data_IF_974762427530
#
_entry.id   IF_974762427530
#
_cell.length_a   1.000
_cell.length_b   1.000
_cell.length_c   1.000
_cell.angle_alpha   90.00
_cell.angle_beta   90.00
_cell.angle_gamma   90.00
#
_symmetry.space_group_name_H-M   'P 1'
#
loop_
_entity.id
_entity.type
_entity.pdbx_description
1 polymer ?
#
# COMPACT_ATOMS: atom_id res chain seq x y z
N UNK A 1 16.38 -40.57 23.43
CA UNK A 1 17.60 -40.16 22.31
C UNK A 1 16.87 -39.37 21.89
N UNK A 2 17.44 -37.87 22.96
CA UNK A 2 16.82 -36.58 22.18
C UNK A 2 17.84 -36.10 20.81
N UNK A 3 17.53 -35.75 19.57
CA UNK A 3 18.42 -35.40 19.06
C UNK A 3 18.69 -34.26 18.91
N UNK A 4 19.94 -33.71 19.60
CA UNK A 4 20.16 -32.64 19.75
C UNK A 4 20.50 -31.78 18.08
N UNK A 5 19.71 -30.76 17.49
CA UNK A 5 19.82 -30.07 16.48
C UNK A 5 21.40 -29.09 16.62
N UNK A 6 21.96 -29.20 16.50
CA UNK A 6 23.17 -28.91 16.15
C UNK A 6 22.64 -27.64 15.48
N UNK A 7 22.49 -26.36 15.55
CA UNK A 7 21.95 -25.25 15.13
C UNK A 7 23.03 -24.31 14.30
N UNK A 8 23.56 -24.23 13.26
CA UNK A 8 24.94 -24.15 13.05
C UNK A 8 24.82 -22.40 12.76
N UNK A 9 25.94 -22.07 13.32
CA UNK A 9 26.30 -20.38 13.57
C UNK A 9 25.85 -19.76 12.36
N UNK A 10 24.70 -18.69 12.68
CA UNK A 10 24.50 -17.65 11.62
C UNK A 10 26.02 -16.87 10.80
N UNK A 11 26.13 -16.77 9.55
CA UNK A 11 26.99 -15.86 9.19
C UNK A 11 27.13 -14.21 9.67
N UNK A 12 28.01 -14.04 9.82
CA UNK A 12 27.90 -12.06 9.77
C UNK A 12 27.29 -11.44 9.48
N UNK A 13 27.11 -11.87 8.23
CA UNK A 13 25.87 -10.83 7.40
C UNK A 13 24.75 -11.02 7.72
N UNK A 14 24.03 -12.40 8.19
CA UNK A 14 22.82 -12.78 8.76
C UNK A 14 22.54 -12.25 10.28
N UNK A 15 23.36 -11.95 10.72
CA UNK A 15 23.62 -11.21 12.41
C UNK A 15 23.32 -10.14 12.20
N UNK A 16 23.99 -9.41 11.30
CA UNK A 16 23.74 -7.83 11.15
C UNK A 16 22.71 -7.82 10.52
N UNK A 17 21.86 -8.24 9.43
CA UNK A 17 20.55 -8.11 8.80
C UNK A 17 19.27 -8.07 9.75
N UNK A 18 19.43 -9.27 11.05
CA UNK A 18 18.76 -9.87 12.11
C UNK A 18 18.80 -8.24 13.03
N UNK A 19 19.82 -7.93 13.36
CA UNK A 19 19.83 -6.76 14.41
C UNK A 19 19.70 -5.44 13.50
N UNK A 20 19.23 -5.61 12.66
CA UNK A 20 18.89 -4.57 11.32
C UNK A 20 17.04 -4.37 11.34
N UNK A 21 17.14 -5.76 11.37
CA UNK A 21 15.46 -6.11 11.50
C UNK A 21 14.95 -5.67 12.67
N UNK A 22 15.32 -6.26 14.09
CA UNK A 22 14.83 -5.79 15.23
C UNK A 22 15.10 -4.58 15.49
N UNK A 23 16.13 -3.72 15.20
CA UNK A 23 16.01 -2.57 15.49
C UNK A 23 15.07 -1.71 14.50
N UNK A 24 14.86 -2.36 13.45
CA UNK A 24 14.15 -1.30 12.73
C UNK A 24 12.09 -1.41 12.79
N UNK A 25 11.82 -2.74 13.80
CA UNK A 25 10.42 -3.30 14.14
C UNK A 25 10.75 -2.42 15.77
N UNK A 26 11.70 -2.49 16.28
CA UNK A 26 11.82 -1.91 18.33
C UNK A 26 11.76 0.09 17.72
N UNK A 27 11.94 0.53 16.36
CA UNK A 27 11.90 2.16 16.16
C UNK A 27 10.40 2.13 16.09
N UNK A 28 9.67 1.45 15.25
CA UNK A 28 8.25 1.61 14.10
C UNK A 28 7.33 0.62 15.15
N UNK A 29 7.52 0.70 16.57
CA UNK A 29 6.40 -0.26 17.59
C UNK A 29 5.22 0.80 17.24
N UNK A 30 5.15 1.96 17.37
CA UNK A 30 3.93 2.83 17.71
C UNK A 30 2.94 2.93 15.64
N UNK A 31 3.51 2.10 15.07
CA UNK A 31 3.09 2.15 13.54
C UNK A 31 2.47 0.47 13.51
N UNK A 32 2.97 -0.24 14.57
CA UNK A 32 2.34 -1.39 14.83
C UNK A 32 1.44 -1.89 15.52
N UNK A 33 0.09 -1.42 15.25
CA UNK A 33 -0.81 -1.20 15.73
C UNK A 33 -2.00 -2.18 14.82
N UNK A 34 -1.28 -3.51 14.12
CA UNK A 34 -1.97 -4.21 13.89
C UNK A 34 -3.66 -4.83 14.33
N UNK A 35 -3.29 -5.30 15.65
CA UNK A 35 -4.73 -5.72 16.19
C UNK A 35 -5.79 -5.08 16.15
N UNK A 36 -5.64 -3.61 16.41
CA UNK A 36 -6.78 -2.62 16.42
C UNK A 36 -6.91 -2.15 14.70
N UNK A 37 -6.03 -2.40 13.84
CA UNK A 37 -6.71 -2.36 12.21
C UNK A 37 -7.45 -3.39 11.95
N UNK A 38 -7.21 -4.40 12.72
CA UNK A 38 -7.95 -5.75 11.97
C UNK A 38 -9.22 -5.51 12.92
N UNK A 39 -9.52 -5.60 14.18
CA UNK A 39 -10.47 -5.00 14.85
C UNK A 39 -11.62 -4.54 14.00
N UNK A 40 -11.09 -2.75 13.55
CA UNK A 40 -11.71 -2.15 12.50
C UNK A 40 -11.71 -2.85 11.67
N UNK A 41 -11.59 -3.76 10.69
CA UNK A 41 -11.12 -4.33 9.16
C UNK A 41 -11.13 -3.92 8.25
N UNK A 42 -9.61 -3.07 8.88
CA UNK A 42 -8.47 -2.20 8.04
C UNK A 42 -7.87 -2.95 7.72
N UNK A 43 -7.38 -2.96 5.95
CA UNK A 43 -6.48 -3.65 5.13
C UNK A 43 -5.08 -3.45 5.62
N UNK A 44 -4.95 -4.44 6.11
CA UNK A 44 -3.49 -4.65 6.78
C UNK A 44 -2.18 -4.83 5.75
N UNK A 45 -2.17 -5.50 4.74
CA UNK A 45 -1.41 -5.90 3.68
C UNK A 45 -1.68 -5.02 2.10
N UNK A 46 -0.09 -4.88 2.13
CA UNK A 46 0.20 -3.90 0.57
C UNK A 46 -0.60 -4.01 -0.17
N UNK A 47 -0.95 -5.30 -0.85
CA UNK A 47 -1.47 -5.98 -1.81
C UNK A 47 -2.98 -5.20 -2.78
N UNK A 48 -3.70 -4.78 -1.51
CA UNK A 48 -5.18 -3.80 -2.27
C UNK A 48 -4.23 -2.58 -2.87
N UNK A 49 -3.35 -1.65 -1.84
CA UNK A 49 -2.74 -0.88 -2.39
C UNK A 49 -1.85 -0.70 -3.40
N UNK A 50 -1.57 -1.55 -3.79
CA UNK A 50 -0.41 -1.64 -4.80
C UNK A 50 -0.81 -2.01 -6.35
N UNK A 51 -1.74 -2.55 -5.73
CA UNK A 51 -2.58 -3.20 -7.13
C UNK A 51 -3.59 -1.65 -7.71
N UNK A 52 -4.07 -0.73 -6.71
CA UNK A 52 -4.79 0.63 -6.69
C UNK A 52 -4.05 0.82 -6.71
N UNK A 53 -2.79 1.43 -6.62
CA UNK A 53 -1.29 1.98 -7.31
C UNK A 53 -1.11 1.84 -9.19
N UNK A 54 -1.11 0.41 -9.33
CA UNK A 54 -0.93 0.50 -10.78
C UNK A 54 -1.98 0.19 -11.27
N UNK A 55 -3.37 0.00 -11.04
CA UNK A 55 -4.59 0.18 -12.11
C UNK A 55 -5.44 1.03 -12.04
N UNK A 56 -4.82 2.33 -10.90
CA UNK A 56 -5.83 4.18 -10.79
C UNK A 56 -4.45 4.78 -11.41
N UNK A 57 -3.20 5.05 -10.62
CA UNK A 57 -2.41 5.68 -10.76
C UNK A 57 -1.15 5.53 -11.67
N UNK A 58 -0.90 4.48 -12.08
CA UNK A 58 -0.07 4.16 -12.73
C UNK A 58 -0.56 3.67 -14.78
N UNK A 59 -1.65 3.79 -14.67
CA UNK A 59 -2.44 3.63 -15.58
C UNK A 59 -2.69 4.86 -16.52
N UNK A 60 -2.96 6.12 -16.01
CA UNK A 60 -3.16 7.32 -16.69
C UNK A 60 -2.11 8.31 -16.34
N UNK A 61 -1.38 8.32 -15.05
CA UNK A 61 -0.55 9.57 -14.41
C UNK A 61 0.97 8.79 -15.15
N UNK A 62 1.25 8.02 -15.64
CA UNK A 62 2.77 7.11 -15.55
C UNK A 62 3.08 6.91 -16.84
N UNK A 63 2.45 7.05 -18.13
CA UNK A 63 2.36 7.21 -19.53
C UNK A 63 3.52 7.88 -20.50
N UNK A 64 3.98 7.50 -21.08
CA UNK A 64 4.85 8.59 -22.17
C UNK A 64 3.97 10.33 -22.61
N UNK A 65 4.66 11.17 -22.08
CA UNK A 65 4.72 12.38 -22.65
C UNK A 65 3.35 13.02 -21.46
N UNK A 66 3.07 12.23 -20.33
CA UNK A 66 2.17 12.91 -19.46
C UNK A 66 2.74 13.74 -18.54
N UNK A 67 2.38 15.23 -18.56
CA UNK A 67 2.85 16.37 -17.76
C UNK A 67 1.17 16.56 -16.79
N UNK A 68 0.86 16.56 -15.65
CA UNK A 68 -0.16 16.55 -14.81
C UNK A 68 0.65 17.82 -14.10
N UNK A 69 -0.49 18.59 -13.79
CA UNK A 69 -0.42 19.77 -12.71
C UNK A 69 -0.93 19.29 -11.76
N UNK A 70 -0.47 19.49 -10.34
CA UNK A 70 -1.19 18.82 -9.00
C UNK A 70 -2.72 18.25 -8.79
N UNK A 71 -3.43 19.59 -9.08
CA UNK A 71 -5.22 19.35 -9.34
C UNK A 71 -5.35 18.50 -10.41
N UNK A 72 -4.91 19.15 -11.61
CA UNK A 72 -5.35 18.11 -13.27
C UNK A 72 -5.14 17.02 -13.09
N UNK A 73 -3.96 16.30 -12.12
CA UNK A 73 -3.40 14.67 -11.62
C UNK A 73 -4.89 13.84 -10.91
N UNK A 74 -5.16 15.00 -9.74
CA UNK A 74 -6.11 14.59 -8.51
C UNK A 74 -6.91 14.28 -8.96
N UNK A 75 -7.58 15.07 -9.91
CA UNK A 75 -8.85 14.77 -10.47
C UNK A 75 -9.48 14.15 -11.33
N UNK A 76 -8.31 13.24 -12.34
CA UNK A 76 -8.38 12.24 -13.32
C UNK A 76 -8.27 10.97 -12.33
N UNK A 77 -6.93 10.81 -10.57
CA UNK A 77 -6.94 9.98 -10.23
C UNK A 77 -8.82 9.97 -9.32
N UNK A 78 -9.60 10.63 -9.37
CA UNK A 78 -10.81 10.79 -8.89
C UNK A 78 -11.49 9.82 -9.86
N UNK A 79 -11.89 10.21 -10.69
CA UNK A 79 -12.50 9.92 -11.79
C UNK A 79 -12.22 8.75 -12.58
N UNK A 80 -10.94 7.98 -12.69
CA UNK A 80 -10.60 6.77 -12.09
C UNK A 80 -10.81 5.90 -11.22
N UNK A 81 -10.54 6.47 -10.06
CA UNK A 81 -11.25 5.67 -8.56
C UNK A 81 -12.57 5.30 -8.65
N UNK A 82 -13.62 6.05 -8.96
CA UNK A 82 -15.02 6.06 -9.31
C UNK A 82 -15.37 5.07 -10.53
N UNK A 83 -15.07 5.31 -11.33
CA UNK A 83 -14.85 3.92 -12.64
C UNK A 83 -14.71 2.81 -11.90
N UNK A 84 -13.88 2.72 -11.38
CA UNK A 84 -13.34 1.19 -11.17
C UNK A 84 -13.62 0.36 -9.65
N UNK A 85 -14.44 1.66 -8.94
CA UNK A 85 -14.91 1.52 -7.97
C UNK A 85 -16.16 0.87 -7.67
N UNK A 86 -16.92 0.94 -8.80
CA UNK A 86 -18.33 0.75 -8.88
C UNK A 86 -19.26 1.92 -9.15
N UNK A 87 -19.27 2.67 -8.25
CA UNK A 87 -20.81 4.38 -7.96
C UNK A 87 -20.14 4.80 -9.44
N UNK A 88 -20.16 4.78 -10.95
CA UNK A 88 -19.55 5.49 -11.72
C UNK A 88 -20.79 6.71 -11.99
N UNK A 89 -22.38 5.69 -11.81
CA UNK A 89 -23.54 6.50 -12.44
C UNK A 89 -23.73 7.70 -11.12
N UNK A 90 -23.53 7.05 -9.97
CA UNK A 90 -23.93 8.14 -8.78
C UNK A 90 -22.50 9.37 -8.96
N UNK A 91 -21.37 9.10 -9.09
CA UNK A 91 -20.64 10.72 -9.16
C UNK A 91 -20.87 11.05 -10.71
N UNK A 92 -21.30 10.30 -11.52
CA UNK A 92 -21.62 11.21 -13.16
C UNK A 92 -22.70 11.74 -13.03
N UNK A 93 -23.84 11.41 -11.88
CA UNK A 93 -25.02 12.27 -11.73
C UNK A 93 -24.52 13.32 -10.78
N UNK A 94 -23.84 13.54 -10.15
CA UNK A 94 -23.30 14.68 -9.04
C UNK A 94 -22.45 15.51 -9.54
N UNK A 95 -21.65 14.88 -10.40
CA UNK A 95 -20.79 16.66 -11.37
C UNK A 95 -21.55 16.81 -12.78
N UNK A 96 -22.61 15.96 -13.21
CA UNK A 96 -23.64 16.81 -14.13
C UNK A 96 -24.52 17.67 -13.77
N UNK A 97 -24.80 17.63 -12.31
CA UNK A 97 -25.50 18.55 -11.07
C UNK A 97 -25.06 19.64 -10.82
N UNK A 98 -23.63 19.52 -10.75
CA UNK A 98 -22.83 20.83 -10.12
C UNK A 98 -22.11 21.50 -11.43
N UNK A 99 -22.90 21.34 -12.67
CA UNK A 99 -22.42 22.09 -13.67
C UNK A 99 -23.37 22.83 -13.93
#
# INVERSE_FOLDING_TARGET
>A
MRRDLKVKSSSEGRRVALKRGIGYFKKHRNKMRYAECLAQGLPIGTGPVEAAAKDIVQARLKRSGMRWSRPGGQNILELLAHLKSGPWDVMWSALNAAA
#
